data_IF_115016827602
#
_entry.id   IF_115016827602
#
_cell.length_a   1.000
_cell.length_b   1.000
_cell.length_c   1.000
_cell.angle_alpha   90.00
_cell.angle_beta   90.00
_cell.angle_gamma   90.00
#
_symmetry.space_group_name_H-M   'P 1'
#
loop_
_entity.id
_entity.type
_entity.pdbx_description
1 polymer ?
#
# COMPACT_ATOMS: atom_id res chain seq x y z
N UNK A 1 -51.08 31.76 36.87
CA UNK A 1 -49.73 31.08 36.96
C UNK A 1 -49.41 29.85 36.27
N UNK A 2 -48.26 30.06 35.03
CA UNK A 2 -48.29 28.94 34.09
C UNK A 2 -46.93 28.46 34.45
N UNK A 3 -47.06 27.24 34.78
CA UNK A 3 -46.18 26.06 34.88
C UNK A 3 -45.15 26.26 33.88
N UNK A 4 -43.26 26.41 34.07
CA UNK A 4 -42.79 26.27 32.85
C UNK A 4 -42.31 24.75 33.32
N UNK A 5 -42.39 24.00 32.35
CA UNK A 5 -41.87 22.92 32.30
C UNK A 5 -40.55 23.02 32.05
N UNK A 6 -39.45 22.42 33.10
CA UNK A 6 -37.69 22.40 32.80
C UNK A 6 -37.65 20.91 31.89
N UNK A 7 -37.53 21.25 30.65
CA UNK A 7 -36.74 20.05 29.80
C UNK A 7 -35.27 19.41 30.36
N UNK A 8 -34.84 18.53 31.01
CA UNK A 8 -33.70 18.26 31.32
C UNK A 8 -33.12 17.63 30.36
N UNK A 9 -31.67 18.44 29.80
CA UNK A 9 -31.14 18.24 28.89
C UNK A 9 -30.27 16.74 29.50
N UNK A 10 -31.00 15.72 28.48
CA UNK A 10 -29.71 14.10 28.56
C UNK A 10 -28.02 14.46 29.04
N UNK A 11 -27.49 14.43 30.01
CA UNK A 11 -26.09 14.20 29.74
C UNK A 11 -25.60 13.19 28.82
N UNK A 12 -24.73 13.78 28.17
CA UNK A 12 -24.25 13.15 27.11
C UNK A 12 -22.77 12.23 27.87
N UNK A 13 -22.76 10.66 27.73
CA UNK A 13 -22.09 9.97 28.17
C UNK A 13 -20.22 10.24 28.33
N UNK A 14 -19.63 10.49 29.55
CA UNK A 14 -18.57 10.67 30.11
C UNK A 14 -17.41 9.91 29.51
N UNK A 15 -16.98 9.80 27.86
CA UNK A 15 -15.74 8.87 27.41
C UNK A 15 -14.21 9.68 28.14
N UNK A 16 -14.24 9.17 29.03
CA UNK A 16 -12.52 9.66 29.69
C UNK A 16 -12.45 10.72 29.93
N UNK A 17 -10.94 11.07 30.15
CA UNK A 17 -10.40 12.48 29.41
C UNK A 17 -10.43 12.56 28.34
N UNK A 18 -10.87 13.80 27.83
CA UNK A 18 -10.48 14.23 26.74
C UNK A 18 -10.35 15.76 26.86
N UNK A 19 -8.92 15.75 25.91
CA UNK A 19 -8.29 16.76 25.54
C UNK A 19 -8.44 17.37 24.33
N UNK A 20 -8.84 18.84 24.33
CA UNK A 20 -8.91 19.56 22.67
C UNK A 20 -7.57 19.74 22.15
N UNK A 21 -7.93 19.63 20.82
CA UNK A 21 -7.14 20.39 19.86
C UNK A 21 -8.18 20.97 19.24
N UNK A 22 -7.65 22.38 19.04
CA UNK A 22 -7.74 23.23 18.60
C UNK A 22 -6.75 24.04 16.91
N UNK A 23 -7.30 23.37 16.06
CA UNK A 23 -6.42 24.15 14.68
C UNK A 23 -7.61 24.69 13.58
N UNK A 24 -6.32 24.79 12.62
CA UNK A 24 -7.03 25.76 12.00
C UNK A 24 -7.13 25.30 10.18
N UNK A 25 -7.67 24.25 10.01
CA UNK A 25 -8.10 23.68 8.50
C UNK A 25 -8.45 24.04 7.33
N UNK A 26 -8.63 24.39 6.32
CA UNK A 26 -8.90 24.65 5.17
C UNK A 26 -10.32 24.23 4.67
N UNK A 27 -11.12 25.31 4.37
CA UNK A 27 -12.69 24.90 3.64
C UNK A 27 -12.31 23.95 3.09
N UNK A 28 -11.62 22.96 2.17
CA UNK A 28 -11.71 21.86 1.78
C UNK A 28 -11.90 20.67 2.54
N UNK A 29 -10.46 20.42 3.42
CA UNK A 29 -10.64 19.89 4.47
C UNK A 29 -12.13 19.28 5.10
N UNK A 30 -12.63 20.62 5.63
CA UNK A 30 -13.74 20.86 6.57
C UNK A 30 -14.83 20.08 5.38
N UNK A 31 -14.40 20.12 4.49
CA UNK A 31 -16.07 19.84 3.30
C UNK A 31 -15.72 18.12 3.65
N UNK A 32 -14.89 18.23 3.27
CA UNK A 32 -14.19 16.73 3.00
C UNK A 32 -14.79 15.33 4.42
N UNK A 33 -13.96 16.08 5.34
CA UNK A 33 -14.81 15.86 6.69
C UNK A 33 -15.96 15.87 7.15
N UNK A 34 -16.99 16.77 6.19
CA UNK A 34 -18.81 16.68 6.59
C UNK A 34 -19.18 15.64 5.65
N UNK A 35 -18.37 15.35 3.95
CA UNK A 35 -19.33 14.45 3.48
C UNK A 35 -19.01 13.10 4.52
N UNK A 36 -17.58 12.66 4.56
CA UNK A 36 -17.36 11.55 5.33
C UNK A 36 -17.66 11.23 6.65
N UNK A 37 -18.39 12.03 7.17
CA UNK A 37 -19.05 12.36 8.71
C UNK A 37 -20.74 11.96 8.37
N UNK A 38 -21.18 12.14 7.38
CA UNK A 38 -22.52 11.77 6.29
C UNK A 38 -22.39 10.78 5.98
N UNK A 39 -21.32 9.97 5.46
CA UNK A 39 -21.40 8.55 4.77
C UNK A 39 -21.30 7.69 5.86
N UNK A 40 -20.21 7.98 6.81
CA UNK A 40 -20.31 6.79 8.18
C UNK A 40 -21.43 6.86 9.13
N UNK A 41 -22.19 7.96 8.88
CA UNK A 41 -23.61 8.77 10.01
C UNK A 41 -22.45 8.87 11.40
N UNK A 42 -21.57 9.60 11.25
CA UNK A 42 -20.73 9.92 12.64
C UNK A 42 -20.31 11.28 12.86
N UNK A 43 -20.35 11.90 14.04
CA UNK A 43 -20.19 13.48 14.12
C UNK A 43 -18.54 13.81 13.30
N UNK A 44 -18.31 15.03 12.94
CA UNK A 44 -17.01 15.53 12.19
C UNK A 44 -16.15 15.36 13.85
N UNK A 45 -16.27 15.24 14.95
CA UNK A 45 -15.05 15.24 15.62
C UNK A 45 -14.70 13.75 15.81
N UNK A 46 -15.79 12.97 15.97
CA UNK A 46 -15.46 11.55 15.24
C UNK A 46 -14.93 10.88 14.24
N UNK A 47 -14.80 11.62 13.41
CA UNK A 47 -14.27 11.27 12.01
C UNK A 47 -12.76 11.45 11.72
N UNK A 48 -12.36 12.94 12.37
CA UNK A 48 -11.56 13.32 12.70
C UNK A 48 -10.45 12.90 13.52
N UNK A 49 -11.06 12.42 14.87
CA UNK A 49 -10.48 11.38 15.93
C UNK A 49 -10.23 10.64 15.18
N UNK A 50 -11.10 9.42 14.33
CA UNK A 50 -10.82 8.11 13.96
C UNK A 50 -9.54 8.29 12.69
N UNK A 51 -9.89 9.52 12.32
CA UNK A 51 -8.48 9.42 10.70
C UNK A 51 -7.21 10.14 11.43
N UNK A 52 -7.11 10.21 12.40
CA UNK A 52 -5.72 10.95 13.18
C UNK A 52 -5.33 9.61 13.87
N UNK A 53 -6.51 9.00 14.53
CA UNK A 53 -5.95 7.88 15.28
C UNK A 53 -5.72 6.58 14.09
N UNK A 54 -6.29 6.70 13.09
CA UNK A 54 -5.85 5.54 12.26
C UNK A 54 -4.77 6.32 11.34
N UNK A 55 -4.09 7.32 11.22
CA UNK A 55 -2.46 8.02 10.86
C UNK A 55 -1.81 7.49 11.89
N UNK A 56 -2.10 7.65 13.66
CA UNK A 56 -1.01 7.29 13.94
C UNK A 56 -0.66 5.67 14.40
N UNK A 57 -2.28 4.89 14.27
CA UNK A 57 -2.28 3.75 14.88
C UNK A 57 -1.60 2.86 13.67
N UNK A 58 -1.58 3.38 11.91
CA UNK A 58 -1.33 2.46 11.24
C UNK A 58 0.12 2.71 11.30
N UNK A 59 1.10 1.25 11.07
CA UNK A 59 2.57 1.58 11.00
C UNK A 59 3.05 2.29 9.46
N UNK A 60 3.77 3.06 9.95
CA UNK A 60 4.65 4.13 8.64
C UNK A 60 4.15 3.95 7.66
N UNK A 61 4.19 2.41 7.11
CA UNK A 61 3.86 2.22 6.08
C UNK A 61 2.31 2.56 4.94
N UNK A 62 1.23 2.53 6.18
CA UNK A 62 0.14 2.84 5.56
C UNK A 62 0.12 4.47 5.39
N UNK A 63 0.97 5.54 5.71
CA UNK A 63 1.07 7.06 5.56
C UNK A 63 2.01 6.98 4.08
N UNK A 64 2.82 6.19 3.82
CA UNK A 64 3.79 6.43 2.87
C UNK A 64 3.08 5.53 1.24
N UNK A 65 2.55 4.29 1.41
CA UNK A 65 1.27 3.48 0.84
C UNK A 65 -0.07 4.20 0.02
N UNK A 66 0.24 5.54 0.99
CA UNK A 66 -0.55 6.54 -0.10
C UNK A 66 0.08 7.07 -1.13
N UNK A 67 1.62 7.39 -1.11
CA UNK A 67 2.17 8.24 -1.67
C UNK A 67 1.83 6.66 -3.01
N UNK A 68 1.85 5.83 -3.29
CA UNK A 68 2.40 4.31 -4.32
C UNK A 68 1.03 4.08 -4.98
N UNK A 69 0.98 4.01 -6.14
CA UNK A 69 -0.01 3.73 -7.35
C UNK A 69 -0.93 4.78 -7.40
N UNK A 70 -1.30 4.61 -8.45
CA UNK A 70 -2.93 4.90 -9.15
C UNK A 70 -4.24 4.25 -8.26
N UNK A 71 -5.56 4.82 -7.71
CA UNK A 71 -6.23 4.46 -7.23
C UNK A 71 -6.40 2.59 -7.23
N UNK A 72 -6.45 2.12 -8.77
CA UNK A 72 -6.45 0.79 -9.32
C UNK A 72 -5.66 -0.03 -8.36
N UNK A 73 -4.53 0.17 -8.82
CA UNK A 73 -3.04 -0.17 -7.76
C UNK A 73 -3.60 -0.59 -6.62
N UNK A 74 -3.91 0.33 -5.75
CA UNK A 74 -4.43 0.05 -4.24
C UNK A 74 -5.38 -0.39 -4.49
N UNK A 75 -6.32 -0.67 -5.14
CA UNK A 75 -7.41 -1.79 -4.95
C UNK A 75 -6.88 -2.94 -5.02
N UNK A 76 -5.97 -3.28 -5.99
CA UNK A 76 -5.29 -4.41 -6.22
C UNK A 76 -4.44 -5.19 -5.21
N UNK A 77 -3.75 -4.06 -4.63
CA UNK A 77 -3.17 -4.48 -3.38
C UNK A 77 -4.28 -4.85 -2.02
N UNK A 78 -5.10 -4.54 -1.64
CA UNK A 78 -5.85 -4.33 -1.17
C UNK A 78 -6.95 -5.70 -1.24
N UNK A 79 -7.03 -6.50 -2.51
CA UNK A 79 -7.68 -7.55 -3.09
C UNK A 79 -7.09 -8.93 -2.45
N UNK A 80 -5.78 -8.91 -2.64
CA UNK A 80 -4.25 -9.69 -2.36
C UNK A 80 -4.46 -9.31 -1.08
N UNK A 81 -4.49 -8.43 -0.42
CA UNK A 81 -4.40 -8.57 1.14
C UNK A 81 -5.45 -9.60 2.13
N UNK A 82 -6.98 -8.83 1.42
CA UNK A 82 -7.95 -9.74 1.63
C UNK A 82 -7.79 -11.45 1.20
N UNK A 83 -7.45 -11.83 0.27
CA UNK A 83 -7.39 -13.00 -0.81
C UNK A 83 -6.16 -13.61 0.65
N UNK A 84 -5.02 -12.74 1.14
CA UNK A 84 -4.28 -14.01 1.66
C UNK A 84 -4.67 -14.60 3.41
N UNK A 85 -5.44 -13.32 3.54
CA UNK A 85 -6.71 -13.60 5.15
C UNK A 85 -7.06 -14.46 5.01
N UNK A 86 -7.99 -14.63 4.02
CA UNK A 86 -9.01 -16.08 3.65
C UNK A 86 -8.18 -17.31 3.29
N UNK A 87 -7.29 -17.27 3.05
CA UNK A 87 -6.39 -18.33 2.55
C UNK A 87 -6.10 -18.90 3.85
N UNK A 88 -5.56 -18.15 4.80
CA UNK A 88 -4.78 -18.25 6.14
C UNK A 88 -5.88 -18.33 7.13
N UNK A 89 -7.34 -17.83 7.45
CA UNK A 89 -8.24 -18.64 7.66
C UNK A 89 -8.96 -19.72 7.82
N UNK A 90 -8.92 -20.14 6.33
CA UNK A 90 -9.16 -21.53 5.78
C UNK A 90 -8.09 -23.00 6.11
N UNK A 91 -6.60 -22.45 5.69
CA UNK A 91 -6.02 -23.29 6.49
C UNK A 91 -5.81 -23.34 7.86
N UNK A 92 -5.95 -22.21 8.61
CA UNK A 92 -5.49 -21.59 9.68
C UNK A 92 -4.12 -21.92 9.88
N UNK A 93 -3.34 -21.65 9.17
CA UNK A 93 -1.77 -21.25 9.08
C UNK A 93 -1.57 -19.76 8.77
N UNK A 94 -0.53 -19.80 9.50
CA UNK A 94 0.16 -18.86 8.62
C UNK A 94 0.78 -18.38 7.69
N UNK A 95 0.99 -17.85 6.22
CA UNK A 95 1.80 -18.27 5.42
C UNK A 95 3.33 -18.51 5.54
N UNK A 96 3.86 -17.86 6.48
CA UNK A 96 4.91 -17.60 6.39
C UNK A 96 5.84 -18.72 7.07
N UNK A 97 5.16 -19.54 7.84
CA UNK A 97 5.45 -20.86 8.77
C UNK A 97 5.01 -21.76 7.78
N UNK A 98 3.87 -22.10 6.88
CA UNK A 98 3.67 -23.11 6.15
C UNK A 98 3.55 -23.24 4.64
N UNK A 99 4.64 -23.90 3.88
CA UNK A 99 4.71 -24.18 2.95
C UNK A 99 3.53 -24.71 2.14
N UNK A 100 2.48 -25.11 2.40
CA UNK A 100 0.88 -25.66 1.87
C UNK A 100 0.33 -24.03 1.67
N UNK A 101 0.22 -22.84 2.88
CA UNK A 101 -0.50 -21.84 3.07
C UNK A 101 -0.08 -20.79 1.85
N UNK A 102 1.36 -21.01 1.97
CA UNK A 102 2.18 -20.40 0.49
C UNK A 102 1.93 -20.48 -0.63
N UNK A 103 2.00 -22.06 -1.34
CA UNK A 103 1.53 -22.02 -2.37
C UNK A 103 -0.27 -21.93 -2.57
N UNK A 104 -0.77 -22.11 -1.97
CA UNK A 104 -2.36 -21.31 -2.09
C UNK A 104 -2.17 -20.50 -2.20
N UNK A 105 -1.57 -19.48 -1.69
CA UNK A 105 -1.59 -18.22 -1.85
C UNK A 105 -1.25 -17.64 -2.89
N UNK A 106 -0.03 -18.14 -3.27
CA UNK A 106 0.60 -18.14 -5.12
C UNK A 106 -0.41 -18.38 -5.67
N UNK A 107 -0.84 -19.52 -6.14
CA UNK A 107 -1.90 -19.68 -7.00
C UNK A 107 -3.34 -18.94 -6.80
N UNK A 108 -3.52 -18.64 -5.87
CA UNK A 108 -4.29 -17.52 -5.47
C UNK A 108 -4.69 -16.33 -6.26
N UNK A 109 -3.29 -15.71 -5.94
CA UNK A 109 -2.79 -14.55 -6.72
C UNK A 109 -2.90 -14.79 -8.01
N UNK A 110 -2.26 -14.97 -8.47
CA UNK A 110 -2.05 -16.00 -10.02
C UNK A 110 -3.73 -15.69 -10.59
N UNK A 111 -4.56 -16.38 -9.64
CA UNK A 111 -6.03 -16.97 -10.46
C UNK A 111 -6.79 -15.38 -10.14
N UNK A 112 -6.76 -14.85 -9.12
CA UNK A 112 -7.25 -13.27 -8.95
C UNK A 112 -6.85 -12.53 -9.74
N UNK A 113 -5.71 -12.25 -10.50
CA UNK A 113 -5.25 -11.55 -11.17
C UNK A 113 -5.42 -11.76 -12.64
N UNK A 114 -5.55 -13.23 -12.81
CA UNK A 114 -5.70 -13.49 -14.36
C UNK A 114 -7.29 -13.33 -14.67
N UNK A 115 -8.32 -13.28 -13.50
CA UNK A 115 -9.60 -13.08 -13.77
C UNK A 115 -9.63 -10.99 -13.76
N UNK A 116 -8.86 -10.45 -13.68
CA UNK A 116 -9.06 -9.11 -14.12
C UNK A 116 -8.09 -8.85 -15.49
N UNK A 117 -7.71 -9.48 -16.48
CA UNK A 117 -6.97 -9.63 -17.49
C UNK A 117 -7.92 -9.22 -18.51
N UNK A 118 -7.51 -8.05 -18.59
CA UNK A 118 -8.09 -7.46 -19.77
C UNK A 118 -8.35 -8.59 -21.65
N UNK A 119 -9.54 -7.94 -22.37
CA UNK A 119 -9.66 -9.09 -23.63
C UNK A 119 -8.81 -8.02 -24.53
N UNK A 120 -7.84 -8.80 -25.24
CA UNK A 120 -7.42 -8.41 -26.86
C UNK A 120 -5.84 -9.15 -26.74
N UNK A 121 -5.60 -8.87 -28.26
CA UNK A 121 -3.61 -8.77 -28.06
C UNK A 121 -2.67 -8.59 -26.73
N UNK A 122 -2.14 -9.09 -26.60
CA UNK A 122 -0.51 -8.67 -26.00
C UNK A 122 0.21 -8.00 -27.18
N UNK A 123 -0.06 -7.05 -26.77
CA UNK A 123 1.23 -5.97 -27.64
C UNK A 123 2.38 -5.24 -27.18
N UNK A 124 3.40 -5.43 -27.30
CA UNK A 124 4.41 -4.63 -27.26
C UNK A 124 4.16 -3.08 -26.93
N UNK A 125 4.43 -2.79 -25.54
CA UNK A 125 4.25 -1.09 -26.00
C UNK A 125 5.31 -0.41 -26.44
N UNK A 126 5.21 0.72 -27.38
CA UNK A 126 6.29 1.38 -27.75
C UNK A 126 7.12 1.81 -27.06
N UNK A 127 7.28 2.09 -25.94
CA UNK A 127 8.10 2.36 -24.47
C UNK A 127 9.18 1.16 -24.49
N UNK A 128 8.70 -0.05 -24.14
CA UNK A 128 9.22 -1.01 -24.01
C UNK A 128 10.01 -1.70 -25.05
N UNK A 129 9.61 -1.50 -26.69
CA UNK A 129 10.22 -2.02 -27.96
C UNK A 129 11.41 -0.89 -28.12
N UNK A 130 11.15 0.55 -27.54
CA UNK A 130 12.39 1.55 -27.71
C UNK A 130 13.43 1.20 -26.98
N UNK A 131 12.93 0.81 -25.67
CA UNK A 131 14.56 0.66 -24.45
C UNK A 131 14.87 -0.47 -24.98
N UNK A 132 14.16 -1.66 -25.48
CA UNK A 132 14.91 -2.97 -26.20
C UNK A 132 16.01 -3.04 -27.43
N UNK A 133 15.46 -2.08 -28.37
CA UNK A 133 15.97 -1.37 -29.49
C UNK A 133 17.20 -1.09 -29.16
N UNK A 134 17.11 0.07 -27.87
CA UNK A 134 18.45 0.93 -27.54
C UNK A 134 19.82 -0.02 -26.64
N UNK A 135 18.88 -0.70 -26.13
CA UNK A 135 19.93 -1.43 -25.35
C UNK A 135 20.49 -2.82 -26.33
N UNK A 136 20.10 -3.00 -27.33
CA UNK A 136 20.39 -3.99 -28.58
C UNK A 136 21.75 -3.69 -29.59
N UNK A 137 21.64 -2.13 -29.78
CA UNK A 137 22.52 -1.17 -30.33
C UNK A 137 23.54 -0.91 -29.79
N UNK A 138 23.30 -0.77 -27.86
CA UNK A 138 24.39 -0.52 -27.22
C UNK A 138 25.60 -1.94 -27.01
N UNK A 139 25.29 -3.19 -27.04
CA UNK A 139 25.46 -3.88 -27.13
C UNK A 139 26.31 -5.13 -28.63
N UNK A 140 25.78 -4.41 -29.26
CA UNK A 140 25.97 -5.01 -30.59
C UNK A 140 25.19 -5.39 -31.82
N UNK A 141 24.95 -6.03 -32.85
CA UNK A 141 24.54 -6.35 -33.36
C UNK A 141 24.26 -8.32 -33.44
N UNK A 142 25.08 -8.63 -32.81
CA UNK A 142 25.20 -10.04 -32.66
C UNK A 142 24.04 -10.38 -30.90
N UNK A 143 23.60 -9.25 -30.03
CA UNK A 143 23.26 -9.52 -29.38
C UNK A 143 22.00 -9.41 -29.44
N UNK A 144 21.70 -7.91 -30.43
CA UNK A 144 20.16 -7.33 -30.65
C UNK A 144 18.77 -8.13 -30.19
N UNK A 145 19.04 -9.35 -31.30
CA UNK A 145 18.01 -9.94 -31.42
C UNK A 145 17.91 -10.81 -30.20
N UNK A 146 18.70 -11.28 -29.65
CA UNK A 146 18.38 -11.86 -28.11
C UNK A 146 18.04 -10.34 -26.62
N UNK A 147 18.70 -9.37 -26.98
CA UNK A 147 17.96 -8.32 -26.14
C UNK A 147 16.76 -8.03 -26.37
N UNK A 148 15.99 -7.88 -28.14
CA UNK A 148 14.95 -7.42 -28.28
C UNK A 148 13.33 -8.95 -27.95
N UNK A 149 14.12 -9.98 -28.08
CA UNK A 149 13.58 -11.19 -27.71
C UNK A 149 13.30 -10.68 -26.34
N UNK A 150 14.17 -11.16 -25.25
CA UNK A 150 13.73 -11.47 -24.08
C UNK A 150 12.89 -10.12 -23.16
N UNK A 151 13.80 -8.54 -23.80
CA UNK A 151 13.26 -7.32 -23.46
C UNK A 151 11.33 -6.92 -23.87
N UNK A 152 11.26 -7.56 -25.08
CA UNK A 152 9.78 -7.70 -25.26
C UNK A 152 8.85 -8.87 -24.68
N UNK A 153 9.44 -9.74 -23.70
CA UNK A 153 8.56 -10.48 -23.01
C UNK A 153 8.31 -10.09 -21.96
N UNK A 154 6.29 -10.02 -21.95
CA UNK A 154 6.11 -9.75 -20.53
C UNK A 154 6.57 -10.41 -19.55
N UNK A 155 6.35 -11.65 -19.53
CA UNK A 155 7.46 -12.68 -18.77
C UNK A 155 8.62 -12.02 -17.75
N UNK A 156 9.37 -11.65 -19.05
CA UNK A 156 10.87 -11.40 -18.53
C UNK A 156 10.88 -9.59 -17.76
N UNK A 157 9.60 -8.65 -18.27
CA UNK A 157 9.98 -7.70 -17.71
C UNK A 157 8.97 -7.54 -16.39
N UNK A 158 7.68 -8.33 -16.09
CA UNK A 158 7.67 -8.89 -14.55
C UNK A 158 8.94 -9.42 -13.93
N UNK A 159 9.42 -10.61 -14.11
CA UNK A 159 10.69 -10.97 -13.76
C UNK A 159 11.76 -9.86 -13.35
N UNK A 160 12.24 -9.07 -14.21
CA UNK A 160 12.88 -7.95 -13.89
C UNK A 160 12.55 -6.89 -12.90
N UNK A 161 11.21 -6.69 -12.86
CA UNK A 161 10.47 -6.04 -11.63
C UNK A 161 10.15 -6.11 -10.62
N UNK A 162 10.54 -7.71 -10.52
CA UNK A 162 9.99 -8.33 -9.07
C UNK A 162 11.54 -8.53 -8.56
N UNK A 163 12.64 -8.74 -9.23
CA UNK A 163 14.16 -9.20 -8.66
C UNK A 163 14.24 -7.21 -8.51
N UNK A 164 14.18 -6.74 -9.47
CA UNK A 164 14.45 -5.25 -9.03
C UNK A 164 14.25 -4.11 -7.35
N UNK A 165 12.99 -4.91 -7.53
CA UNK A 165 12.14 -4.40 -5.93
C UNK A 165 12.56 -5.18 -4.99
N UNK A 166 12.72 -7.03 -5.31
CA UNK A 166 13.58 -7.74 -4.29
C UNK A 166 14.91 -6.95 -3.72
N UNK A 167 15.68 -6.78 -4.38
CA UNK A 167 17.06 -6.17 -4.22
C UNK A 167 17.08 -5.13 -3.55
N UNK A 168 16.23 -3.87 -3.87
CA UNK A 168 15.71 -2.51 -3.25
C UNK A 168 15.03 -3.21 -1.93
N UNK A 169 14.61 -4.00 -1.31
CA UNK A 169 14.32 -4.54 -0.32
C UNK A 169 15.87 -5.09 0.78
N UNK A 170 16.42 -6.32 0.29
CA UNK A 170 17.12 -6.61 0.78
C UNK A 170 18.45 -5.98 0.91
N UNK A 171 18.65 -4.93 0.08
CA UNK A 171 19.91 -4.01 0.27
C UNK A 171 19.10 -2.33 1.32
N UNK A 172 17.85 -2.69 1.27
CA UNK A 172 17.16 -1.11 2.59
C UNK A 172 18.32 -1.15 3.83
N UNK A 173 18.93 -0.06 3.92
CA UNK A 173 19.33 0.24 5.02
C UNK A 173 18.51 1.59 5.88
N UNK A 174 18.52 0.87 7.23
CA UNK A 174 17.60 1.77 8.02
C UNK A 174 18.02 3.58 8.09
N UNK A 175 17.00 4.29 7.52
CA UNK A 175 18.00 6.06 7.93
C UNK A 175 18.69 6.27 8.78
N UNK A 176 19.66 7.17 8.67
CA UNK A 176 20.36 7.57 9.71
C UNK A 176 19.47 8.50 10.45
N UNK A 177 19.48 8.27 11.96
CA UNK A 177 19.06 9.51 12.68
C UNK A 177 19.97 10.92 12.81
N UNK A 178 20.77 10.94 12.03
CA UNK A 178 21.52 12.10 12.10
C UNK A 178 21.18 12.96 10.75
N UNK A 179 20.50 13.26 9.84
CA UNK A 179 19.75 13.73 9.22
C UNK A 179 18.82 15.01 9.22
N UNK A 180 19.03 15.86 8.30
CA UNK A 180 18.70 17.16 9.06
C UNK A 180 17.29 17.32 8.65
N UNK A 181 16.15 18.06 9.86
CA UNK A 181 14.99 17.96 9.94
C UNK A 181 14.68 18.73 8.65
N UNK A 182 13.83 18.67 7.82
CA UNK A 182 13.37 18.91 6.91
C UNK A 182 13.96 18.68 5.23
N UNK A 183 14.88 17.52 5.03
CA UNK A 183 14.92 16.97 4.24
C UNK A 183 14.40 15.51 3.98
N UNK A 184 13.31 15.88 2.46
CA UNK A 184 12.37 14.65 2.26
C UNK A 184 13.22 13.91 1.45
N UNK A 185 13.67 12.73 1.46
CA UNK A 185 14.47 11.69 0.69
C UNK A 185 12.91 10.76 0.05
N UNK A 186 13.26 10.31 -0.87
CA UNK A 186 12.09 9.44 -1.70
C UNK A 186 11.61 8.52 -0.42
N UNK A 187 10.63 7.95 -0.68
CA UNK A 187 9.35 7.89 0.21
C UNK A 187 9.93 6.29 0.70
N UNK A 188 10.38 5.58 -0.33
CA UNK A 188 10.92 4.19 -0.78
C UNK A 188 12.18 3.89 0.70
N UNK A 189 12.76 4.94 0.86
CA UNK A 189 13.68 5.54 1.89
C UNK A 189 13.50 4.81 3.45
N UNK A 190 12.78 5.67 3.71
CA UNK A 190 11.75 5.24 5.34
C UNK A 190 11.15 3.78 5.00
N UNK A 191 10.70 3.35 4.27
CA UNK A 191 10.03 2.20 4.06
C UNK A 191 10.55 0.94 3.92
N UNK A 192 11.37 1.07 3.32
CA UNK A 192 11.92 -0.43 3.16
C UNK A 192 12.35 -0.99 3.70
N UNK A 193 12.82 -0.57 4.59
CA UNK A 193 13.49 -0.96 5.95
C UNK A 193 12.26 -1.84 7.40
N UNK A 194 11.39 -0.96 7.05
CA UNK A 194 10.11 -1.06 7.81
C UNK A 194 9.28 -2.36 7.10
N UNK A 195 9.17 -2.29 5.53
CA UNK A 195 8.62 -3.33 5.11
C UNK A 195 9.58 -5.16 5.12
N UNK A 196 10.91 -4.71 5.22
CA UNK A 196 11.81 -5.23 5.25
C UNK A 196 11.82 -5.96 7.07
N UNK A 197 11.62 -5.35 7.93
CA UNK A 197 11.38 -5.59 9.08
C UNK A 197 10.08 -6.57 9.81
N UNK A 198 8.99 -5.72 9.00
CA UNK A 198 7.79 -6.88 9.25
C UNK A 198 7.49 -7.72 8.16
N UNK A 199 7.84 -7.95 7.01
CA UNK A 199 8.59 -8.91 6.67
C UNK A 199 9.56 -10.41 7.45
N UNK A 200 10.25 -9.72 8.32
CA UNK A 200 11.46 -10.86 8.60
C UNK A 200 12.36 -11.63 7.71
N UNK A 201 12.65 -10.46 6.48
CA UNK A 201 13.62 -10.76 5.83
C UNK A 201 15.02 -11.14 6.14
N UNK A 202 15.35 -10.56 7.59
CA UNK A 202 16.69 -11.12 8.08
C UNK A 202 16.34 -12.01 9.09
N UNK A 203 15.36 -12.63 9.15
CA UNK A 203 15.01 -13.86 9.77
C UNK A 203 15.63 -15.16 9.98
N UNK A 204 16.63 -16.00 10.30
CA UNK A 204 17.59 -16.79 10.56
C UNK A 204 18.12 -16.99 9.31
N UNK A 205 19.22 -17.00 8.97
CA UNK A 205 20.12 -18.22 8.10
C UNK A 205 19.51 -19.55 8.47
N UNK A 206 18.94 -20.08 8.10
CA UNK A 206 18.83 -21.37 7.51
C UNK A 206 19.81 -22.08 6.74
#
# INVERSE_FOLDING_TARGET
>A
MTKASTTRKRGRPSMGKTDRLSTKITPETTAALEREAKRLKRSKSQVAERIIQEYFKAPDLSRAAHAWGEPHVKVTAVLVAKLITAIEAQTDRKWRDDQYTFEAILHGIVTLLAQMNPDGPTEVPAPVARRSKVMGEALGEARAKEVSQHGNDPKEIGFACALGLWHQLENSEPPDHTHPDNERYADGYYQFPIIREILDIDGDEK
#
